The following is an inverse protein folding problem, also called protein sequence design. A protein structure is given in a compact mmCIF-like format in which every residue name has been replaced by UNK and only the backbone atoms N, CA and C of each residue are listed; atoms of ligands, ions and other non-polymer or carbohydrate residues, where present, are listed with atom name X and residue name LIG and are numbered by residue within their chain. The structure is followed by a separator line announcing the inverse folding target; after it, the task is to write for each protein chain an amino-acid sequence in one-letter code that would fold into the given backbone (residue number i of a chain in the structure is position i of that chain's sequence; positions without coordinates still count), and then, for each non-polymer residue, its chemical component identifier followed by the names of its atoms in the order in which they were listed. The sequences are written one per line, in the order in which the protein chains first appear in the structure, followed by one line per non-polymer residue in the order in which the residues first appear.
data_IF_805005365530
#
_entry.id   IF_805005365530
#
_cell.length_a   1.000
_cell.length_b   1.000
_cell.length_c   1.000
_cell.angle_alpha   90.00
_cell.angle_beta   90.00
_cell.angle_gamma   90.00
#
_symmetry.space_group_name_H-M   'P 1'
#
loop_
_entity.id
_entity.type
_entity.pdbx_description
1 polymer ?
#
# COMPACT_ATOMS: atom_id res chain seq x y z
N UNK A 1 -8.06 -1.77 33.71
CA UNK A 1 -9.44 -1.42 32.63
C UNK A 1 -8.82 -2.61 31.55
N UNK A 2 -7.75 -3.26 31.28
CA UNK A 2 -8.01 -4.29 30.56
C UNK A 2 -8.40 -5.95 31.26
N UNK A 3 -7.92 -5.98 32.56
CA UNK A 3 -8.29 -6.96 33.56
C UNK A 3 -9.99 -6.81 34.37
N UNK A 4 -10.26 -6.04 33.93
CA UNK A 4 -11.28 -5.85 34.55
C UNK A 4 -12.87 -6.45 33.42
N UNK A 5 -12.16 -6.17 32.06
CA UNK A 5 -12.85 -6.26 30.97
C UNK A 5 -12.28 -8.05 30.28
N UNK A 6 -11.07 -8.30 30.80
CA UNK A 6 -10.67 -9.18 29.87
C UNK A 6 -10.17 -8.94 28.85
N UNK A 7 -9.81 -7.79 28.36
CA UNK A 7 -9.28 -7.80 27.19
C UNK A 7 -7.54 -7.89 27.11
N UNK A 8 -7.39 -8.64 26.03
CA UNK A 8 -6.29 -9.18 26.02
C UNK A 8 -5.61 -8.56 24.93
N UNK A 9 -3.95 -8.93 24.38
CA UNK A 9 -3.23 -8.29 23.30
C UNK A 9 -3.78 -8.58 22.22
N UNK A 10 -4.32 -9.75 22.17
CA UNK A 10 -5.28 -9.67 20.30
C UNK A 10 -6.73 -8.71 20.27
N UNK A 11 -6.83 -7.87 21.43
CA UNK A 11 -8.21 -7.39 21.11
C UNK A 11 -7.52 -5.96 21.11
N UNK A 12 -6.42 -5.61 20.70
CA UNK A 12 -5.81 -4.13 20.42
C UNK A 12 -5.15 -4.12 19.49
N UNK A 13 -6.29 -3.66 18.24
CA UNK A 13 -5.87 -3.37 16.90
C UNK A 13 -5.32 -1.58 16.43
N UNK A 14 -4.53 -1.72 16.56
CA UNK A 14 -3.92 -0.32 15.72
C UNK A 14 -4.03 -0.29 14.14
N UNK A 15 -4.62 1.36 13.62
CA UNK A 15 -4.49 1.72 12.43
C UNK A 15 -3.43 2.68 12.34
N UNK A 16 -3.15 2.60 10.66
CA UNK A 16 -2.09 3.15 10.15
C UNK A 16 -2.69 3.48 8.59
N UNK A 17 -2.21 4.58 8.32
CA UNK A 17 -1.69 4.91 6.54
C UNK A 17 -0.13 4.46 6.44
N UNK A 18 0.24 4.36 5.47
CA UNK A 18 1.10 4.27 4.39
C UNK A 18 1.09 4.33 2.92
N UNK A 19 1.46 5.28 2.49
CA UNK A 19 1.86 5.89 1.46
C UNK A 19 3.37 5.45 0.31
N UNK A 20 3.02 4.71 -0.80
CA UNK A 20 3.46 4.28 -1.70
C UNK A 20 3.78 5.19 -2.88
N UNK A 21 4.87 5.43 -3.74
CA UNK A 21 5.54 6.65 -4.97
C UNK A 21 5.47 5.17 -5.86
N UNK A 22 4.50 5.18 -6.71
CA UNK A 22 4.88 4.27 -8.21
C UNK A 22 5.79 5.14 -9.09
N UNK A 23 6.30 4.75 -9.74
CA UNK A 23 7.17 4.98 -10.52
C UNK A 23 8.32 6.06 -10.22
N UNK A 24 8.64 5.58 -8.93
CA UNK A 24 10.33 6.26 -8.08
C UNK A 24 10.84 5.27 -8.44
N UNK A 25 12.08 4.98 -9.04
CA UNK A 25 13.00 4.57 -9.23
C UNK A 25 14.29 4.76 -7.86
N UNK A 26 14.99 3.86 -7.03
CA UNK A 26 15.60 4.26 -5.64
C UNK A 26 16.74 4.06 -6.52
N UNK A 27 17.97 4.20 -6.21
CA UNK A 27 19.27 3.66 -6.48
C UNK A 27 19.50 2.65 -5.66
N UNK A 28 19.47 1.25 -6.20
CA UNK A 28 20.00 -0.07 -5.82
C UNK A 28 21.55 -0.51 -6.57
N UNK A 29 21.87 -1.32 -5.42
CA UNK A 29 23.18 -2.09 -5.20
C UNK A 29 22.59 -2.66 -6.51
N UNK A 30 23.73 -3.24 -7.34
CA UNK A 30 23.39 -4.14 -9.01
C UNK A 30 24.97 -4.44 -9.53
N UNK A 31 25.04 -6.08 -9.29
CA UNK A 31 26.13 -6.48 -9.82
C UNK A 31 26.37 -6.40 -11.69
N UNK A 32 27.58 -5.91 -11.96
CA UNK A 32 27.69 -5.35 -13.26
C UNK A 32 29.27 -6.10 -13.86
N UNK A 33 29.02 -6.47 -15.19
CA UNK A 33 30.56 -6.78 -15.75
C UNK A 33 31.56 -5.35 -15.66
N UNK A 34 32.67 -6.01 -15.03
CA UNK A 34 33.71 -5.22 -15.05
C UNK A 34 34.03 -4.01 -15.70
N UNK A 35 33.77 -4.08 -17.00
CA UNK A 35 33.91 -3.40 -18.10
C UNK A 35 33.08 -2.03 -17.88
N UNK A 36 32.04 -2.64 -17.30
CA UNK A 36 30.59 -1.22 -16.77
C UNK A 36 31.18 -0.23 -15.47
N UNK A 37 31.93 0.62 -15.40
CA UNK A 37 32.72 1.24 -14.40
C UNK A 37 32.02 2.53 -14.65
N UNK A 38 30.78 2.63 -13.53
CA UNK A 38 30.23 3.85 -13.34
C UNK A 38 28.37 3.52 -13.33
N UNK A 39 28.01 4.59 -12.18
CA UNK A 39 26.60 4.93 -12.05
C UNK A 39 26.02 4.80 -12.93
N UNK A 40 24.90 4.11 -13.47
CA UNK A 40 23.92 4.24 -14.64
C UNK A 40 22.92 5.40 -13.76
N UNK A 41 22.61 6.47 -15.13
CA UNK A 41 21.84 7.15 -15.22
C UNK A 41 20.16 6.35 -14.52
N UNK A 42 19.79 6.61 -14.03
CA UNK A 42 18.16 6.31 -13.23
C UNK A 42 17.85 7.08 -14.06
N UNK A 43 16.55 7.20 -15.29
CA UNK A 43 15.74 7.67 -15.71
C UNK A 43 14.32 7.55 -15.29
N UNK A 44 14.08 8.69 -14.52
CA UNK A 44 12.56 8.62 -13.57
C UNK A 44 11.84 8.74 -14.76
N UNK A 45 10.45 7.25 -14.99
CA UNK A 45 9.90 7.94 -15.54
C UNK A 45 8.93 8.63 -15.04
N UNK A 46 8.02 9.19 -15.91
CA UNK A 46 7.32 10.22 -15.58
C UNK A 46 5.94 9.94 -14.97
N UNK A 47 5.51 8.95 -14.50
CA UNK A 47 4.56 8.85 -13.82
C UNK A 47 4.76 8.95 -12.40
N UNK A 48 4.35 9.81 -11.92
CA UNK A 48 4.69 9.41 -10.32
C UNK A 48 3.39 9.43 -9.41
N UNK A 49 2.79 8.40 -9.63
CA UNK A 49 1.23 8.56 -8.63
C UNK A 49 1.49 7.91 -7.57
N UNK A 50 0.41 8.13 -6.17
CA UNK A 50 0.43 7.63 -5.44
C UNK A 50 -0.56 6.27 -4.88
N UNK A 51 -0.30 5.32 -4.30
CA UNK A 51 -0.91 4.21 -4.19
C UNK A 51 -0.80 4.22 -2.36
N UNK A 52 -1.74 4.44 -1.93
CA UNK A 52 -2.42 5.02 -0.42
C UNK A 52 -2.48 3.27 0.10
N UNK A 53 -2.15 2.74 1.35
CA UNK A 53 -3.15 1.72 2.17
C UNK A 53 -2.96 1.84 3.40
N UNK A 54 -4.74 1.54 3.93
CA UNK A 54 -4.78 2.08 5.35
C UNK A 54 -4.67 0.26 5.74
N UNK A 55 -3.98 0.17 6.55
CA UNK A 55 -3.29 -1.44 7.56
C UNK A 55 -4.04 -1.67 8.90
N UNK A 56 -4.46 -2.58 9.19
CA UNK A 56 -4.78 -2.31 10.74
C UNK A 56 -4.55 -3.74 11.06
N UNK A 57 -3.72 -4.28 12.76
CA UNK A 57 -3.48 -5.38 12.86
C UNK A 57 -3.18 -5.30 14.47
N UNK A 58 -3.02 -6.26 14.83
CA UNK A 58 -2.85 -6.76 16.47
C UNK A 58 -1.49 -6.81 17.20
N UNK A 59 -1.33 -6.99 18.33
CA UNK A 59 0.29 -7.49 19.15
C UNK A 59 0.32 -8.84 18.46
N UNK A 60 -0.53 -9.99 18.14
CA UNK A 60 -0.48 -11.35 17.63
C UNK A 60 -0.09 -11.25 16.23
N UNK A 61 0.19 -10.62 15.72
CA UNK A 61 0.04 -10.39 14.44
C UNK A 61 -0.83 -10.62 13.30
N UNK A 62 -2.00 -10.36 13.89
CA UNK A 62 -3.06 -10.77 12.89
C UNK A 62 -3.42 -9.19 11.99
N UNK A 63 -4.10 -9.37 11.36
CA UNK A 63 -4.08 -8.24 10.45
C UNK A 63 -5.05 -8.26 9.64
N UNK A 64 -6.18 -6.98 9.58
CA UNK A 64 -7.31 -7.12 8.83
C UNK A 64 -7.01 -6.46 7.27
N UNK A 65 -7.52 -7.48 6.24
CA UNK A 65 -7.38 -6.92 5.08
C UNK A 65 -7.01 -5.40 4.89
N UNK A 66 -5.99 -5.02 4.06
CA UNK A 66 -5.77 -3.03 3.83
C UNK A 66 -6.91 -2.86 2.70
N UNK A 67 -7.11 -1.24 3.17
CA UNK A 67 -7.86 -0.69 1.96
C UNK A 67 -6.73 -0.29 1.37
N UNK A 68 -6.71 -0.13 -0.01
CA UNK A 68 -6.26 0.29 -0.86
C UNK A 68 -6.62 1.34 -1.69
N UNK A 69 -5.97 2.47 -1.56
CA UNK A 69 -6.59 4.13 -1.90
C UNK A 69 -5.46 4.30 -3.31
N UNK A 70 -5.94 4.02 -4.38
CA UNK A 70 -5.45 4.41 -6.09
C UNK A 70 -5.84 5.68 -6.04
N UNK A 71 -4.81 6.78 -7.23
CA UNK A 71 -4.97 7.75 -8.04
C UNK A 71 -6.07 6.54 -9.41
N UNK A 72 -6.93 7.27 -9.81
CA UNK A 72 -7.79 6.58 -10.74
C UNK A 72 -9.24 7.39 -11.00
N UNK A 73 -10.17 6.85 -11.96
CA UNK A 73 -11.37 7.36 -12.07
C UNK A 73 -12.38 6.67 -12.02
N UNK A 74 -11.99 5.12 -12.21
CA UNK A 74 -13.03 4.06 -12.39
C UNK A 74 -11.99 2.66 -12.13
N UNK A 75 -12.37 1.66 -11.36
CA UNK A 75 -12.52 0.56 -11.57
C UNK A 75 -11.58 -0.16 -12.80
N UNK A 76 -10.56 -0.72 -13.12
CA UNK A 76 -10.51 -1.86 -14.39
C UNK A 76 -10.59 -3.08 -13.49
N UNK A 77 -11.35 -4.09 -14.34
CA UNK A 77 -11.69 -5.57 -13.76
C UNK A 77 -10.47 -6.60 -14.13
N UNK A 78 -9.75 -6.14 -14.49
CA UNK A 78 -8.44 -6.71 -14.73
C UNK A 78 -7.40 -6.89 -13.29
N UNK A 79 -7.61 -5.59 -12.34
CA UNK A 79 -7.30 -5.39 -11.21
C UNK A 79 -7.49 -6.42 -10.43
N UNK A 80 -8.70 -7.42 -10.60
CA UNK A 80 -8.98 -8.36 -9.66
C UNK A 80 -9.37 -9.61 -10.25
N UNK A 81 -9.01 -10.24 -11.85
CA UNK A 81 -9.28 -11.21 -12.10
C UNK A 81 -7.74 -11.52 -12.74
N UNK A 82 -6.61 -10.63 -12.94
CA UNK A 82 -5.60 -10.78 -14.00
C UNK A 82 -4.16 -9.93 -12.54
N UNK A 83 -4.49 -10.61 -11.89
CA UNK A 83 -3.64 -10.20 -10.17
C UNK A 83 -3.37 -11.24 -9.39
N UNK A 84 -2.41 -11.16 -8.57
CA UNK A 84 -2.43 -12.12 -7.58
C UNK A 84 -3.20 -11.43 -6.11
N UNK A 85 -3.99 -10.06 -6.41
CA UNK A 85 -4.51 -9.72 -5.13
C UNK A 85 -5.27 -10.49 -4.25
N UNK A 86 -5.63 -10.35 -2.86
CA UNK A 86 -6.69 -11.28 -2.30
C UNK A 86 -7.60 -10.44 -2.47
N UNK A 87 -8.69 -11.60 -2.62
CA UNK A 87 -10.16 -11.24 -3.13
C UNK A 87 -10.51 -9.84 -2.64
N UNK A 88 -10.16 -10.25 -1.20
CA UNK A 88 -11.01 -9.57 0.42
C UNK A 88 -10.49 -8.46 0.55
N UNK A 89 -9.47 -8.03 -0.39
CA UNK A 89 -8.76 -6.36 -0.25
C UNK A 89 -9.77 -5.39 -0.74
N UNK A 90 -10.19 -4.41 -0.39
CA UNK A 90 -11.01 -3.49 -1.08
C UNK A 90 -9.98 -2.73 -1.50
N UNK A 91 -10.49 -2.00 -2.49
CA UNK A 91 -9.35 -0.76 -3.49
C UNK A 91 -10.28 0.17 -3.65
N UNK A 92 -10.36 1.52 -3.82
CA UNK A 92 -11.15 2.53 -4.51
C UNK A 92 -9.98 3.23 -5.31
N UNK A 93 -10.58 3.78 -6.24
CA UNK A 93 -10.11 5.52 -7.26
C UNK A 93 -10.18 6.16 -7.00
N UNK A 94 -9.49 7.41 -6.48
CA UNK A 94 -9.75 8.62 -5.86
C UNK A 94 -9.04 9.35 -6.68
N UNK A 95 -9.24 10.63 -7.19
CA UNK A 95 -8.90 11.93 -8.38
C UNK A 95 -7.47 11.90 -7.59
N UNK A 96 -7.11 12.18 -6.65
CA UNK A 96 -5.53 12.44 -6.59
C UNK A 96 -4.92 11.44 -5.39
N UNK A 97 -5.75 10.21 -5.29
CA UNK A 97 -4.98 8.98 -4.59
C UNK A 97 -4.85 9.22 -2.88
N UNK A 98 -5.75 10.06 -2.64
CA UNK A 98 -5.51 10.33 -1.24
C UNK A 98 -7.54 9.72 0.06
N UNK A 99 -6.85 9.38 0.88
CA UNK A 99 -8.31 9.60 1.79
C UNK A 99 -8.95 10.75 1.66
N UNK A 100 -10.30 10.92 2.02
CA UNK A 100 -11.00 11.78 2.53
C UNK A 100 -12.31 11.49 4.02
N UNK A 101 -12.84 12.14 4.08
CA UNK A 101 -13.94 11.86 5.58
C UNK A 101 -14.89 11.49 4.48
N UNK A 102 -15.29 11.10 3.44
CA UNK A 102 -16.52 10.42 2.51
C UNK A 102 -15.53 9.16 2.57
N UNK A 103 -14.86 8.98 1.91
CA UNK A 103 -13.72 7.74 1.96
C UNK A 103 -13.94 6.52 3.09
N UNK A 104 -13.24 7.58 3.83
CA UNK A 104 -13.24 6.49 5.38
C UNK A 104 -14.72 5.99 5.86
N UNK A 105 -15.73 6.02 5.69
CA UNK A 105 -16.76 5.78 6.13
C UNK A 105 -17.15 4.40 5.09
N UNK A 106 -16.47 4.19 3.79
CA UNK A 106 -16.48 2.55 3.15
C UNK A 106 -16.04 1.87 3.87
#
# INVERSE_FOLDING_TARGET
MRAKYGIQDCDFYNFDETGFMMGIIVACMVVTSAERNGRSKAIQPGNREWATAIICGNGEGETIPPFLIVQGQVHLSNWYTETDLPTDWAIKPTSNGWMNNETGLE
#
